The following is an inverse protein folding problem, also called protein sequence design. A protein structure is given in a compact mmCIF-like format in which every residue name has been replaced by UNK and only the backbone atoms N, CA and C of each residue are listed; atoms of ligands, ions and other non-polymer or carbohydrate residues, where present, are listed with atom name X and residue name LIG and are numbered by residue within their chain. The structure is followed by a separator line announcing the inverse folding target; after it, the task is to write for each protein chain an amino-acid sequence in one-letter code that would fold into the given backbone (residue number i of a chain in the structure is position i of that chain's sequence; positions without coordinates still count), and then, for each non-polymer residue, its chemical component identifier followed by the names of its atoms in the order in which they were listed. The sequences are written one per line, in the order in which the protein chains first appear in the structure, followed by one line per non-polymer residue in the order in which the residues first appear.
data_IF_935001155568
#
_entry.id   IF_935001155568
#
_cell.length_a   1.000
_cell.length_b   1.000
_cell.length_c   1.000
_cell.angle_alpha   90.00
_cell.angle_beta   90.00
_cell.angle_gamma   90.00
#
_symmetry.space_group_name_H-M   'P 1'
#
loop_
_entity.id
_entity.type
_entity.pdbx_description
1 polymer ?
#
# COMPACT_ATOMS: atom_id res chain seq x y z
N UNK A 1 12.66 24.46 10.33
CA UNK A 1 12.70 23.60 9.08
C UNK A 1 11.62 22.79 8.78
N UNK A 2 11.12 24.09 7.50
CA UNK A 2 9.23 23.14 7.02
C UNK A 2 9.79 22.41 5.87
N UNK A 3 8.86 21.32 6.10
CA UNK A 3 7.98 21.01 4.47
C UNK A 3 6.88 20.34 4.71
N UNK A 4 5.41 21.12 4.62
CA UNK A 4 4.27 20.60 4.35
C UNK A 4 3.62 19.47 4.31
N UNK A 5 3.49 19.31 6.24
CA UNK A 5 2.48 19.00 6.65
C UNK A 5 1.07 18.65 6.28
N UNK A 6 0.93 19.99 5.01
CA UNK A 6 -0.38 19.89 4.35
C UNK A 6 -0.88 18.67 3.56
N UNK A 7 -1.30 17.93 3.68
CA UNK A 7 -2.76 17.42 2.72
C UNK A 7 -1.76 16.25 1.68
N UNK A 8 -1.23 15.07 2.66
CA UNK A 8 -0.76 13.98 1.89
C UNK A 8 -1.58 12.27 2.53
N UNK A 9 -2.39 12.83 2.98
CA UNK A 9 -3.43 11.49 3.91
C UNK A 9 -4.07 10.56 2.29
N UNK A 10 -3.77 9.83 2.31
CA UNK A 10 -3.90 8.56 1.49
C UNK A 10 -4.73 7.30 2.25
N UNK A 11 -5.58 7.21 1.82
CA UNK A 11 -6.33 5.61 1.73
C UNK A 11 -6.21 5.00 1.43
N UNK A 12 -5.72 3.44 1.50
CA UNK A 12 -6.02 2.48 1.06
C UNK A 12 -7.36 1.40 1.04
N UNK A 13 -7.33 1.18 -0.06
CA UNK A 13 -8.25 0.11 -0.61
C UNK A 13 -8.07 -1.44 -0.98
N UNK A 14 -8.58 -2.50 -0.11
CA UNK A 14 -8.57 -3.62 -0.43
C UNK A 14 -9.42 -4.57 -1.06
N UNK A 15 -9.11 -5.33 -2.41
CA UNK A 15 -10.65 -5.77 -3.36
C UNK A 15 -9.83 -7.02 -3.98
N UNK A 16 -11.13 -7.62 -4.37
CA UNK A 16 -10.30 -8.83 -5.57
C UNK A 16 -9.32 -9.01 -5.81
N UNK A 17 -9.18 -7.61 -6.87
CA UNK A 17 -8.01 -7.45 -7.69
C UNK A 17 -6.61 -7.07 -7.50
N UNK A 18 -7.00 -6.70 -6.39
CA UNK A 18 -5.72 -5.73 -5.61
C UNK A 18 -5.70 -4.78 -4.12
N UNK A 19 -4.38 -4.03 -4.33
CA UNK A 19 -4.26 -2.63 -3.60
C UNK A 19 -4.50 -1.68 -4.39
N UNK A 20 -5.82 -0.49 -3.62
CA UNK A 20 -5.77 0.49 -4.21
C UNK A 20 -5.51 1.59 -3.54
N UNK A 21 -4.83 2.36 -4.15
CA UNK A 21 -4.46 4.38 -3.31
C UNK A 21 -5.49 5.36 -3.39
N UNK A 22 -5.96 6.00 -2.33
CA UNK A 22 -6.80 6.66 -2.79
C UNK A 22 -6.31 8.16 -1.99
N UNK A 23 -6.18 9.29 -3.04
CA UNK A 23 -6.05 10.95 -2.16
C UNK A 23 -7.86 11.16 -2.30
N UNK A 24 -8.24 12.47 -1.66
CA UNK A 24 -9.12 13.08 -1.46
C UNK A 24 -10.17 12.52 -2.63
N UNK A 25 -10.73 10.89 -2.43
CA UNK A 25 -11.56 10.24 -3.55
C UNK A 25 -10.68 9.67 -4.41
N UNK A 26 -10.26 10.57 -5.16
CA UNK A 26 -9.22 10.12 -6.47
C UNK A 26 -8.65 9.37 -6.04
N UNK A 27 -9.02 8.59 -7.13
CA UNK A 27 -7.74 6.66 -6.99
C UNK A 27 -6.63 7.06 -8.01
N UNK A 28 -5.63 7.13 -6.95
CA UNK A 28 -4.23 7.77 -8.18
C UNK A 28 -3.75 6.17 -8.22
N UNK A 29 -3.61 5.08 -8.16
CA UNK A 29 -2.82 3.97 -8.43
C UNK A 29 -3.54 2.72 -8.13
N UNK A 30 -3.23 1.49 -8.51
CA UNK A 30 -3.93 0.39 -8.77
C UNK A 30 -2.35 -0.41 -8.63
N UNK A 31 -2.28 -1.00 -7.36
CA UNK A 31 -1.35 -2.79 -7.95
C UNK A 31 -2.18 -4.08 -7.75
N UNK A 32 -2.18 -4.66 -8.47
CA UNK A 32 -2.42 -6.19 -8.57
C UNK A 32 -1.99 -7.49 -7.55
N UNK A 33 -2.68 -8.09 -7.87
CA UNK A 33 -2.23 -9.22 -6.24
C UNK A 33 -0.69 -9.89 -7.51
N UNK A 34 -0.85 -10.32 -8.41
CA UNK A 34 0.03 -10.78 -9.00
C UNK A 34 1.63 -10.21 -8.98
N UNK A 35 1.29 -8.57 -9.34
CA UNK A 35 2.50 -7.15 -9.12
C UNK A 35 3.11 -7.14 -7.89
N UNK A 36 2.31 -7.60 -6.61
CA UNK A 36 2.39 -7.13 -5.25
C UNK A 36 3.42 -8.44 -4.74
N UNK A 37 4.87 -8.14 -4.54
CA UNK A 37 5.94 -9.19 -4.53
C UNK A 37 5.95 -9.00 -2.85
N UNK A 38 5.92 -8.22 -1.86
CA UNK A 38 6.09 -8.02 -0.74
C UNK A 38 5.62 -7.51 0.42
N UNK A 39 4.91 -7.57 1.17
CA UNK A 39 4.33 -6.68 2.42
C UNK A 39 5.29 -6.77 3.42
N UNK A 40 5.02 -5.73 4.30
CA UNK A 40 5.40 -5.80 5.46
C UNK A 40 5.19 -4.47 6.21
N UNK A 41 5.79 -4.97 7.57
CA UNK A 41 5.26 -4.01 8.65
C UNK A 41 6.38 -4.11 9.68
N UNK A 42 6.42 -2.45 10.17
CA UNK A 42 7.66 -2.29 11.38
C UNK A 42 6.86 -1.35 11.83
N UNK A 43 6.43 -1.45 13.18
CA UNK A 43 5.88 -0.13 13.88
C UNK A 43 4.27 -0.16 13.62
N UNK A 44 4.38 1.16 13.33
CA UNK A 44 3.65 1.86 12.52
C UNK A 44 3.76 2.74 11.05
N UNK A 45 4.79 1.79 10.35
CA UNK A 45 4.96 1.77 9.37
C UNK A 45 4.35 0.26 8.28
N UNK A 46 3.75 0.34 7.40
CA UNK A 46 3.35 -0.40 6.15
C UNK A 46 3.99 -0.51 5.04
N UNK A 47 4.70 -1.01 4.27
CA UNK A 47 5.39 -1.22 3.51
C UNK A 47 5.00 -1.82 2.45
N UNK A 48 4.96 -1.65 1.31
CA UNK A 48 4.19 -2.46 0.11
C UNK A 48 5.81 -2.26 -1.27
N UNK A 49 5.88 -3.79 -1.88
CA UNK A 49 6.95 -4.06 -3.04
C UNK A 49 6.26 -4.58 -4.22
N UNK A 50 6.05 -4.00 -5.33
CA UNK A 50 5.52 -4.14 -6.41
C UNK A 50 6.92 -4.49 -7.49
N UNK A 51 6.31 -5.28 -8.04
CA UNK A 51 7.55 -5.38 -9.32
C UNK A 51 6.76 -4.11 -10.49
N UNK A 52 7.45 -3.63 -11.08
CA UNK A 52 7.44 -2.53 -12.24
C UNK A 52 6.49 -3.40 -13.53
N UNK A 53 5.61 -2.30 -13.83
CA UNK A 53 5.01 -2.45 -15.03
C UNK A 53 5.60 -2.35 -16.02
N UNK A 54 5.25 -2.94 -17.28
CA UNK A 54 5.49 -2.71 -18.83
C UNK A 54 6.52 -0.84 -18.60
N UNK A 55 7.58 -0.67 -18.48
CA UNK A 55 8.26 0.21 -18.72
C UNK A 55 9.31 0.99 -17.28
N UNK A 56 8.94 0.69 -16.57
CA UNK A 56 9.21 0.96 -14.93
C UNK A 56 10.66 -0.72 -14.53
N UNK A 57 11.81 0.58 -15.07
CA UNK A 57 12.79 -0.74 -14.61
C UNK A 57 13.20 -1.12 -12.82
N UNK A 58 12.67 -0.39 -12.05
CA UNK A 58 12.94 -0.47 -10.67
C UNK A 58 11.52 -1.10 -10.01
N UNK A 59 11.83 -2.32 -8.95
CA UNK A 59 10.68 -2.29 -7.83
C UNK A 59 10.35 -1.24 -7.55
N UNK A 60 8.97 -1.00 -7.77
CA UNK A 60 7.84 0.04 -6.94
C UNK A 60 8.02 0.02 -5.44
N UNK A 61 8.66 0.58 -4.56
CA UNK A 61 8.22 0.44 -3.13
C UNK A 61 7.94 1.34 -2.54
N UNK A 62 6.40 1.05 -1.68
CA UNK A 62 5.79 2.34 -1.25
C UNK A 62 6.00 2.26 0.61
N UNK A 63 5.63 3.05 0.97
CA UNK A 63 6.15 3.27 2.65
C UNK A 63 4.72 4.00 3.13
N UNK A 64 3.85 3.71 3.96
CA UNK A 64 3.01 3.95 4.57
C UNK A 64 2.75 4.45 6.01
N UNK A 65 2.97 5.80 7.01
CA UNK A 65 3.00 5.85 7.91
C UNK A 65 1.55 5.82 8.42
N UNK A 66 0.98 5.14 9.13
CA UNK A 66 -0.02 4.95 9.94
C UNK A 66 -0.28 5.33 11.23
N UNK A 67 -1.70 5.84 11.66
CA UNK A 67 -1.91 6.42 13.01
C UNK A 67 -1.13 5.64 13.91
N UNK A 68 -1.86 4.46 14.32
CA UNK A 68 -0.99 3.50 15.15
C UNK A 68 -0.77 2.10 14.48
N UNK A 69 0.55 1.61 15.36
CA UNK A 69 0.48 0.08 15.53
C UNK A 69 -0.68 -0.88 14.99
N UNK A 70 -1.43 -0.56 15.63
CA UNK A 70 -3.54 -1.63 15.66
C UNK A 70 -3.04 -1.61 14.17
N UNK A 71 -3.60 -0.45 13.61
CA UNK A 71 -4.32 0.11 12.18
C UNK A 71 -3.03 -0.64 11.39
N UNK A 72 -2.09 -0.25 11.44
CA UNK A 72 -0.79 -0.87 10.43
C UNK A 72 -0.88 -2.56 10.66
N UNK A 73 -1.28 -3.06 11.81
CA UNK A 73 -1.19 -5.03 11.58
C UNK A 73 -2.68 -4.72 10.75
N UNK A 74 -3.77 -4.45 11.09
CA UNK A 74 -4.83 -4.90 10.40
C UNK A 74 -4.73 -4.65 9.14
N UNK A 75 -4.44 -3.39 9.13
CA UNK A 75 -3.87 -2.96 7.11
C UNK A 75 -3.04 -4.44 6.65
N UNK A 76 -2.19 -4.81 7.08
CA UNK A 76 -1.12 -5.75 6.35
C UNK A 76 -2.19 -7.18 6.99
N UNK A 77 -2.86 -7.31 8.13
CA UNK A 77 -3.31 -8.98 7.75
C UNK A 77 -4.76 -8.58 6.85
N UNK A 78 -5.34 -7.71 6.38
CA UNK A 78 -6.35 -7.66 5.32
C UNK A 78 -6.03 -7.91 4.03
N UNK A 79 -4.65 -7.19 4.03
CA UNK A 79 -3.89 -7.18 2.53
C UNK A 79 -3.41 -9.03 2.29
N UNK A 80 -2.84 -9.31 3.43
CA UNK A 80 -2.38 -10.73 3.29
C UNK A 80 -2.94 -12.00 3.27
N UNK A 81 -4.02 -11.71 3.86
CA UNK A 81 -5.26 -12.40 3.73
C UNK A 81 -5.96 -12.68 2.31
N UNK A 82 -6.01 -11.20 1.80
CA UNK A 82 -6.56 -11.29 0.57
C UNK A 82 -5.34 -11.63 -0.74
N UNK A 83 -4.58 -11.48 -0.44
CA UNK A 83 -2.83 -12.05 -1.52
C UNK A 83 -2.87 -13.02 -1.21
N UNK A 84 -3.26 -13.68 0.08
CA UNK A 84 -2.81 -15.52 0.05
C UNK A 84 -4.34 -15.81 -1.10
N UNK A 85 -5.32 -14.92 -0.39
CA UNK A 85 -6.85 -15.89 -0.70
C UNK A 85 -6.68 -15.87 -2.64
N UNK A 86 -6.39 -14.78 -3.17
CA UNK A 86 -6.70 -14.39 -4.95
C UNK A 86 -5.55 -14.87 -5.40
N UNK A 87 -4.57 -15.17 -4.74
CA UNK A 87 -2.80 -15.59 -5.37
C UNK A 87 -2.88 -16.69 -5.89
#
# INVERSE_FOLDING_TARGET
MEEDSQDNDVSLGVYHGGILIYRNRLRLQRFSWPSILTLRIKKREFRLTARPDEGETFTRQLLFKCPSEALTMRLFRACFDHHQFFR
#
